data_IF_474866225067
#
_entry.id   IF_474866225067
#
_cell.length_a   1.000
_cell.length_b   1.000
_cell.length_c   1.000
_cell.angle_alpha   90.00
_cell.angle_beta   90.00
_cell.angle_gamma   90.00
#
_symmetry.space_group_name_H-M   'P 1'
#
loop_
_entity.id
_entity.type
_entity.pdbx_description
1 polymer ?
#
# COMPACT_ATOMS: atom_id res chain seq x y z
N UNK A 1 55.92 -27.62 -32.80
CA UNK A 1 57.26 -27.66 -32.14
C UNK A 1 57.44 -26.12 -32.04
N UNK A 2 57.48 -25.76 -29.94
CA UNK A 2 58.39 -24.88 -29.81
C UNK A 2 58.27 -23.70 -29.67
N UNK A 3 57.80 -23.11 -28.44
CA UNK A 3 58.22 -21.43 -27.97
C UNK A 3 57.21 -20.45 -28.04
N UNK A 4 56.63 -20.33 -26.89
CA UNK A 4 57.23 -19.51 -25.93
C UNK A 4 57.29 -18.29 -25.78
N UNK A 5 56.55 -17.38 -24.29
CA UNK A 5 56.86 -16.40 -23.54
C UNK A 5 56.33 -15.86 -22.49
N UNK A 6 56.35 -16.28 -20.67
CA UNK A 6 55.71 -15.74 -19.90
C UNK A 6 56.90 -14.58 -19.82
N UNK A 7 56.79 -13.41 -18.43
CA UNK A 7 56.16 -13.80 -17.52
C UNK A 7 55.42 -12.08 -17.09
N UNK A 8 54.57 -12.00 -15.96
CA UNK A 8 54.72 -11.33 -14.66
C UNK A 8 53.55 -11.25 -13.90
N UNK A 9 53.81 -11.21 -12.36
CA UNK A 9 53.15 -10.91 -11.51
C UNK A 9 52.61 -9.60 -11.38
N UNK A 10 51.34 -9.04 -10.90
CA UNK A 10 51.49 -8.07 -9.64
C UNK A 10 49.88 -7.98 -9.11
N UNK A 11 49.94 -7.65 -7.87
CA UNK A 11 48.82 -7.86 -6.92
C UNK A 11 47.73 -6.59 -7.19
N UNK A 12 46.54 -7.42 -6.53
CA UNK A 12 45.40 -6.63 -7.09
C UNK A 12 45.65 -5.06 -6.29
N UNK A 13 45.32 -3.80 -7.31
CA UNK A 13 44.92 -2.61 -7.07
C UNK A 13 43.92 -2.04 -6.88
N UNK A 14 42.87 -1.36 -6.06
CA UNK A 14 41.47 -1.18 -6.20
C UNK A 14 41.18 0.23 -7.26
N UNK A 15 39.92 -0.39 -8.08
CA UNK A 15 39.33 1.03 -8.50
C UNK A 15 38.06 1.33 -7.65
N UNK A 16 37.74 1.95 -7.36
CA UNK A 16 36.99 3.10 -7.27
C UNK A 16 35.87 3.44 -8.52
N UNK A 17 34.62 2.75 -8.28
CA UNK A 17 33.60 3.17 -9.64
C UNK A 17 33.26 4.36 -9.51
N UNK A 18 33.68 5.59 -10.34
CA UNK A 18 32.68 6.72 -9.89
C UNK A 18 31.38 7.09 -10.70
N UNK A 19 30.05 7.22 -9.96
CA UNK A 19 29.21 7.42 -10.21
C UNK A 19 28.98 8.18 -11.28
N UNK A 20 28.81 7.57 -12.61
CA UNK A 20 27.57 8.60 -13.45
C UNK A 20 26.68 8.68 -13.29
N UNK A 21 26.07 9.64 -13.92
CA UNK A 21 24.59 10.53 -13.82
C UNK A 21 23.27 9.65 -14.04
N UNK A 22 22.51 9.78 -13.13
CA UNK A 22 21.41 8.27 -13.91
C UNK A 22 20.22 9.75 -14.62
N UNK A 23 19.90 8.87 -15.50
CA UNK A 23 19.05 9.69 -16.59
C UNK A 23 17.64 9.17 -16.17
N UNK A 24 16.92 9.63 -15.36
CA UNK A 24 15.23 9.44 -15.66
C UNK A 24 14.38 10.12 -16.45
N UNK A 25 14.06 9.14 -17.64
CA UNK A 25 13.33 9.63 -18.82
C UNK A 25 11.98 9.80 -17.71
N UNK A 26 11.51 11.57 -17.76
CA UNK A 26 10.29 11.87 -17.71
C UNK A 26 9.76 12.10 -18.80
N UNK A 27 9.00 11.54 -19.72
CA UNK A 27 8.17 12.18 -20.78
C UNK A 27 7.20 13.14 -19.95
N UNK A 28 7.46 14.10 -20.44
CA UNK A 28 6.35 15.36 -20.36
C UNK A 28 6.18 15.65 -21.78
N UNK A 29 4.95 15.43 -22.39
CA UNK A 29 3.96 15.78 -23.49
C UNK A 29 3.10 17.56 -23.29
N UNK A 30 3.62 18.00 -24.44
CA UNK A 30 3.19 19.59 -23.84
C UNK A 30 1.71 20.08 -24.46
N UNK A 31 1.40 20.67 -23.53
CA UNK A 31 -0.12 21.01 -23.51
C UNK A 31 -0.49 21.79 -24.32
N UNK A 32 -1.20 21.43 -25.04
CA UNK A 32 -1.81 22.06 -26.66
C UNK A 32 -3.22 22.70 -25.62
N UNK A 33 -3.26 24.01 -25.86
CA UNK A 33 -4.34 25.32 -25.85
C UNK A 33 -5.27 25.30 -27.30
N UNK A 34 -6.32 24.67 -26.73
CA UNK A 34 -7.55 25.10 -28.15
C UNK A 34 -8.01 26.14 -27.73
N UNK A 35 -8.67 27.28 -28.16
CA UNK A 35 -9.50 28.58 -28.03
C UNK A 35 -10.50 28.21 -28.80
N UNK A 36 -12.29 27.87 -28.92
CA UNK A 36 -12.17 28.54 -29.44
C UNK A 36 -13.49 27.81 -30.29
N UNK A 37 -14.82 27.34 -30.34
CA UNK A 37 -15.72 27.82 -30.88
C UNK A 37 -16.82 27.32 -29.69
N UNK A 38 -17.53 28.16 -29.40
CA UNK A 38 -19.19 28.90 -28.83
C UNK A 38 -20.43 28.75 -30.13
N UNK A 39 -21.36 28.06 -29.19
CA UNK A 39 -22.81 28.28 -30.25
C UNK A 39 -23.11 27.94 -31.45
N UNK A 40 -24.20 26.35 -31.40
CA UNK A 40 -24.89 26.51 -32.31
C UNK A 40 -25.50 25.15 -31.74
N UNK A 41 -27.12 24.37 -31.57
CA UNK A 41 -28.02 23.51 -31.16
C UNK A 41 -28.32 24.00 -29.83
N UNK A 42 -29.15 25.49 -29.72
CA UNK A 42 -29.70 24.98 -28.73
C UNK A 42 -31.40 25.42 -29.51
N UNK A 43 -32.26 23.79 -30.04
CA UNK A 43 -33.48 23.91 -30.48
C UNK A 43 -33.93 22.24 -29.68
N UNK A 44 -35.19 22.27 -28.93
CA UNK A 44 -35.76 21.35 -28.38
C UNK A 44 -36.59 20.81 -29.44
N UNK A 45 -36.36 18.93 -29.61
CA UNK A 45 -36.94 18.45 -30.74
C UNK A 45 -38.39 17.77 -30.07
N UNK A 46 -39.87 17.49 -29.96
CA UNK A 46 -41.03 16.99 -29.89
C UNK A 46 -40.99 15.83 -29.41
N UNK A 47 -41.23 15.53 -27.93
CA UNK A 47 -41.98 14.44 -27.21
C UNK A 47 -42.80 13.28 -27.84
N UNK A 48 -42.13 12.39 -28.37
CA UNK A 48 -43.98 11.68 -28.56
C UNK A 48 -43.34 10.51 -27.74
N UNK A 49 -44.52 9.88 -27.12
CA UNK A 49 -44.49 9.08 -26.07
C UNK A 49 -45.13 7.46 -26.83
N UNK A 50 -44.09 6.57 -26.78
CA UNK A 50 -44.62 5.18 -26.63
C UNK A 50 -44.06 4.36 -26.05
N UNK A 51 -44.62 3.08 -25.28
CA UNK A 51 -44.40 2.59 -24.29
C UNK A 51 -43.05 1.77 -24.21
N UNK A 52 -42.22 2.21 -22.58
CA UNK A 52 -40.54 1.35 -22.91
C UNK A 52 -40.59 -0.13 -22.54
N UNK A 53 -40.63 -0.85 -24.22
CA UNK A 53 -40.23 -2.37 -23.76
C UNK A 53 -38.79 -2.15 -22.74
N UNK A 54 -39.12 -2.72 -21.09
CA UNK A 54 -38.19 -3.17 -20.32
C UNK A 54 -37.02 -3.82 -21.20
N UNK A 55 -35.68 -3.55 -20.78
CA UNK A 55 -34.44 -4.50 -21.16
C UNK A 55 -34.65 -5.60 -20.15
N UNK A 56 -34.55 -6.50 -20.73
CA UNK A 56 -34.37 -7.85 -19.72
C UNK A 56 -33.24 -7.36 -18.73
N UNK A 57 -33.27 -7.72 -17.55
CA UNK A 57 -32.41 -7.50 -16.61
C UNK A 57 -31.25 -8.71 -17.06
N UNK A 58 -29.89 -7.72 -16.82
CA UNK A 58 -29.12 -9.07 -16.80
C UNK A 58 -28.74 -10.08 -16.17
N UNK A 59 -29.36 -11.16 -16.95
CA UNK A 59 -29.27 -12.72 -16.39
C UNK A 59 -28.11 -12.46 -15.74
N UNK A 60 -27.33 -13.05 -14.39
CA UNK A 60 -26.64 -13.39 -13.68
C UNK A 60 -26.25 -14.68 -14.14
N UNK A 61 -25.17 -14.26 -15.05
CA UNK A 61 -24.69 -15.19 -15.57
C UNK A 61 -22.66 -15.21 -15.65
N UNK A 62 -22.13 -15.60 -14.94
CA UNK A 62 -21.00 -16.29 -14.70
C UNK A 62 -20.89 -15.90 -13.20
N UNK A 63 -20.47 -17.08 -12.78
CA UNK A 63 -19.60 -17.51 -11.20
C UNK A 63 -18.55 -16.14 -10.74
N UNK A 64 -18.74 -14.72 -10.52
CA UNK A 64 -17.45 -13.94 -10.57
C UNK A 64 -16.75 -14.05 -8.94
N UNK A 65 -15.31 -14.99 -9.68
CA UNK A 65 -14.76 -15.25 -8.66
C UNK A 65 -14.57 -14.58 -7.80
N UNK A 66 -14.79 -14.31 -6.08
CA UNK A 66 -14.60 -13.94 -5.11
C UNK A 66 -13.00 -13.16 -5.15
N UNK A 67 -13.17 -12.18 -5.12
CA UNK A 67 -12.02 -11.03 -5.22
C UNK A 67 -10.93 -11.08 -4.15
N UNK A 68 -9.68 -11.27 -4.55
CA UNK A 68 -8.73 -11.42 -3.71
C UNK A 68 -8.13 -10.13 -2.92
N UNK A 69 -8.24 -9.98 -1.60
CA UNK A 69 -7.17 -9.09 -1.41
C UNK A 69 -5.67 -9.30 -1.06
N UNK A 70 -4.94 -8.07 -1.29
CA UNK A 70 -3.19 -8.33 -1.97
C UNK A 70 -2.34 -8.23 -1.13
N UNK A 71 -2.67 -7.86 0.32
CA UNK A 71 -2.10 -7.35 1.42
C UNK A 71 -2.13 -8.66 2.38
N UNK A 72 -1.00 -8.91 2.81
CA UNK A 72 -0.70 -10.21 4.03
C UNK A 72 0.26 -9.32 4.70
N UNK A 73 -0.12 -8.76 5.87
CA UNK A 73 0.50 -8.29 7.24
C UNK A 73 1.54 -7.01 6.58
N UNK A 74 2.40 -7.03 6.97
CA UNK A 74 3.49 -6.18 6.38
C UNK A 74 3.64 -6.14 4.90
N UNK A 75 3.34 -7.04 3.97
CA UNK A 75 3.50 -7.34 2.67
C UNK A 75 4.34 -7.87 2.46
N UNK A 76 6.13 -8.55 2.94
CA UNK A 76 6.58 -9.21 2.49
C UNK A 76 6.74 -10.68 2.32
N UNK A 77 5.47 -11.11 2.20
CA UNK A 77 4.82 -12.65 1.81
C UNK A 77 3.94 -11.95 0.72
N UNK A 78 4.31 -13.29 -0.20
CA UNK A 78 2.53 -12.81 -1.21
C UNK A 78 2.03 -13.43 -0.79
N UNK A 79 0.66 -13.26 -1.05
CA UNK A 79 -0.89 -13.67 -0.54
C UNK A 79 -1.15 -15.22 -1.22
N UNK A 80 -0.81 -15.35 -2.44
CA UNK A 80 -0.72 -17.13 -3.11
C UNK A 80 0.29 -16.87 -4.20
N UNK A 81 1.08 -17.99 -4.49
CA UNK A 81 2.02 -18.57 -5.56
C UNK A 81 1.35 -19.53 -6.24
N UNK A 82 1.49 -19.10 -7.79
CA UNK A 82 1.23 -20.03 -8.59
C UNK A 82 2.67 -20.64 -9.57
N UNK A 83 2.62 -21.88 -9.91
CA UNK A 83 3.93 -22.60 -10.44
C UNK A 83 3.40 -22.79 -11.62
N UNK A 84 4.33 -22.42 -12.94
CA UNK A 84 3.76 -22.54 -14.41
C UNK A 84 4.76 -23.81 -15.17
N UNK A 85 4.51 -24.65 -15.62
CA UNK A 85 5.67 -25.71 -16.64
C UNK A 85 5.45 -24.46 -18.07
N UNK A 86 6.45 -23.73 -18.30
CA UNK A 86 7.16 -23.03 -19.73
C UNK A 86 7.28 -24.53 -20.50
N UNK A 87 6.82 -25.42 -20.78
CA UNK A 87 7.21 -26.39 -21.65
C UNK A 87 5.93 -26.38 -22.12
N UNK A 88 4.58 -26.21 -21.27
CA UNK A 88 3.13 -26.06 -21.76
C UNK A 88 2.39 -25.21 -22.37
N UNK A 89 3.32 -23.85 -21.91
CA UNK A 89 2.56 -22.48 -21.94
C UNK A 89 2.39 -22.28 -23.52
N UNK A 90 0.88 -22.13 -23.95
CA UNK A 90 0.43 -21.36 -25.57
C UNK A 90 0.45 -20.55 -25.52
N UNK A 91 0.30 -19.51 -24.12
CA UNK A 91 -0.46 -18.31 -23.81
C UNK A 91 0.50 -17.18 -22.96
N UNK A 92 1.16 -16.32 -23.05
CA UNK A 92 1.78 -15.65 -22.38
C UNK A 92 1.67 -14.16 -22.07
N UNK A 93 0.48 -14.10 -21.36
CA UNK A 93 -0.27 -12.76 -21.05
C UNK A 93 -1.34 -13.25 -19.66
N UNK A 94 -0.96 -12.42 -19.05
CA UNK A 94 -2.26 -12.36 -17.52
C UNK A 94 -2.97 -11.20 -17.60
N UNK A 95 -4.40 -11.17 -17.20
CA UNK A 95 -4.99 -10.22 -17.11
C UNK A 95 -5.89 -10.55 -16.24
N UNK A 96 -6.25 -9.33 -15.45
CA UNK A 96 -6.92 -9.33 -14.30
C UNK A 96 -7.75 -7.61 -13.97
N UNK A 97 -8.54 -7.29 -13.08
CA UNK A 97 -9.53 -6.30 -12.51
C UNK A 97 -8.56 -5.92 -11.55
N UNK A 98 -8.78 -4.65 -11.31
CA UNK A 98 -7.69 -4.16 -9.96
C UNK A 98 -8.39 -2.82 -9.29
N UNK A 99 -8.45 -2.99 -8.38
CA UNK A 99 -9.10 -1.87 -7.59
C UNK A 99 -7.98 -1.57 -6.01
N UNK A 100 -8.02 0.17 -6.15
CA UNK A 100 -6.61 0.27 -4.84
C UNK A 100 -7.47 1.75 -4.56
N UNK A 101 -7.14 2.35 -3.29
CA UNK A 101 -6.34 3.75 -2.58
C UNK A 101 -5.03 3.94 -2.54
N UNK A 102 -4.60 2.59 -2.71
CA UNK A 102 -3.19 2.96 -1.91
C UNK A 102 -1.83 3.08 -3.33
N UNK A 103 -0.92 3.96 -3.00
CA UNK A 103 -0.29 4.95 -4.14
C UNK A 103 0.97 3.93 -4.59
N UNK A 104 1.26 2.90 -3.64
CA UNK A 104 2.67 2.04 -3.97
C UNK A 104 2.53 0.68 -3.30
N UNK A 105 2.76 -0.50 -4.34
CA UNK A 105 2.77 -1.54 -3.64
C UNK A 105 3.13 -2.59 -4.94
N UNK A 106 3.29 -3.59 -4.26
CA UNK A 106 3.12 -5.13 -5.35
C UNK A 106 2.17 -5.98 -5.71
N UNK A 107 1.66 -5.72 -7.07
CA UNK A 107 0.83 -6.39 -7.35
C UNK A 107 1.00 -7.71 -7.92
N UNK A 108 1.67 -8.01 -8.60
CA UNK A 108 2.08 -9.23 -8.97
C UNK A 108 3.75 -9.50 -8.64
N UNK A 109 4.42 -10.45 -8.43
CA UNK A 109 5.83 -10.79 -8.84
C UNK A 109 6.18 -12.52 -10.18
N UNK A 110 6.92 -12.66 -11.02
CA UNK A 110 7.01 -13.51 -11.22
C UNK A 110 8.34 -13.56 -11.92
N UNK A 111 9.31 -14.99 -11.47
CA UNK A 111 10.75 -15.56 -11.80
C UNK A 111 10.58 -16.98 -12.32
N UNK A 112 11.88 -17.04 -13.50
CA UNK A 112 12.12 -18.77 -13.54
C UNK A 112 13.23 -18.83 -12.55
N UNK A 113 14.08 -17.91 -12.19
CA UNK A 113 15.47 -17.58 -11.05
C UNK A 113 14.64 -16.37 -10.61
N UNK A 114 14.81 -16.40 -8.92
CA UNK A 114 14.88 -15.21 -8.33
C UNK A 114 15.79 -14.30 -8.29
N UNK A 115 17.35 -14.70 -8.76
CA UNK A 115 18.48 -13.94 -8.64
C UNK A 115 18.33 -13.36 -10.03
N UNK A 116 18.21 -13.69 -11.12
CA UNK A 116 18.50 -12.95 -12.49
C UNK A 116 17.52 -13.30 -13.57
N UNK A 117 16.41 -13.71 -13.38
CA UNK A 117 15.27 -13.57 -14.44
C UNK A 117 13.39 -13.26 -13.53
N UNK A 118 13.40 -12.17 -13.47
CA UNK A 118 11.98 -11.92 -13.01
C UNK A 118 11.68 -10.33 -13.58
N UNK A 119 10.49 -10.26 -12.97
CA UNK A 119 9.82 -9.32 -13.37
C UNK A 119 8.89 -9.14 -12.53
N UNK A 120 8.30 -7.88 -12.12
CA UNK A 120 7.56 -6.89 -11.14
C UNK A 120 6.69 -5.98 -11.60
N UNK A 121 5.30 -6.29 -11.30
CA UNK A 121 4.24 -5.45 -11.87
C UNK A 121 4.02 -4.37 -9.97
N UNK A 122 4.00 -3.64 -10.11
CA UNK A 122 3.42 -2.60 -8.81
C UNK A 122 2.78 -1.40 -9.29
N UNK A 123 2.68 -0.67 -8.20
CA UNK A 123 1.92 0.89 -8.22
C UNK A 123 3.58 1.52 -7.55
N UNK A 124 3.80 2.94 -7.95
CA UNK A 124 4.28 4.26 -7.88
C UNK A 124 4.02 5.13 -7.90
N UNK A 125 3.84 6.19 -7.09
CA UNK A 125 3.16 7.33 -6.75
C UNK A 125 1.62 6.89 -7.49
N UNK A 126 0.54 5.92 -7.65
CA UNK A 126 -0.58 5.66 -7.69
C UNK A 126 -0.47 5.25 -9.56
N UNK A 127 0.69 5.15 -9.87
CA UNK A 127 0.80 4.71 -11.18
C UNK A 127 1.47 3.29 -11.38
N UNK A 128 1.20 2.47 -12.50
CA UNK A 128 1.86 1.09 -13.03
C UNK A 128 3.53 1.38 -12.97
N UNK A 129 4.21 0.56 -12.55
CA UNK A 129 5.50 0.36 -12.39
C UNK A 129 6.14 -0.95 -12.84
N UNK A 130 6.88 -1.32 -13.75
CA UNK A 130 7.59 -2.06 -14.15
C UNK A 130 8.56 -2.27 -13.84
N UNK A 131 9.21 -3.17 -12.78
CA UNK A 131 10.65 -3.74 -12.50
C UNK A 131 10.71 -5.14 -13.30
N UNK A 132 12.04 -5.09 -13.85
CA UNK A 132 12.48 -6.21 -14.98
C UNK A 132 13.46 -6.35 -14.60
N UNK A 133 14.28 -7.98 -14.19
CA UNK A 133 15.33 -8.39 -14.55
C UNK A 133 16.06 -9.60 -15.26
N UNK A 134 16.20 -9.95 -16.56
CA UNK A 134 16.87 -11.05 -16.87
C UNK A 134 17.95 -10.91 -17.88
N UNK A 135 18.55 -11.80 -18.68
CA UNK A 135 19.54 -11.98 -19.94
C UNK A 135 19.32 -10.85 -20.82
N UNK A 136 18.49 -9.73 -21.34
CA UNK A 136 18.11 -8.94 -22.11
C UNK A 136 18.11 -7.74 -21.72
N UNK A 137 17.04 -7.67 -20.48
CA UNK A 137 17.33 -6.21 -20.24
C UNK A 137 17.38 -6.09 -18.28
N UNK A 138 18.09 -5.44 -18.29
CA UNK A 138 17.71 -4.62 -16.62
C UNK A 138 17.24 -3.32 -16.21
N UNK A 139 15.90 -2.78 -16.62
CA UNK A 139 14.89 -1.94 -16.53
C UNK A 139 13.87 -1.63 -15.15
N UNK A 140 13.74 -0.62 -15.02
CA UNK A 140 12.44 0.16 -14.09
C UNK A 140 12.16 1.36 -15.10
N UNK A 141 10.48 0.70 -14.99
CA UNK A 141 9.73 1.89 -15.91
C UNK A 141 8.58 2.31 -15.56
N UNK A 142 7.87 3.36 -14.93
CA UNK A 142 6.87 3.84 -14.83
C UNK A 142 5.52 4.52 -15.86
N UNK A 143 4.71 3.36 -15.78
CA UNK A 143 3.95 4.38 -17.02
C UNK A 143 2.25 4.22 -17.06
N UNK A 144 1.61 5.37 -17.70
CA UNK A 144 0.16 5.37 -17.69
C UNK A 144 -0.74 6.49 -16.84
N UNK A 145 -2.04 6.08 -16.21
CA UNK A 145 -2.79 6.82 -15.29
C UNK A 145 -2.30 6.25 -14.41
N UNK A 146 -3.09 7.14 -13.64
CA UNK A 146 -3.27 6.95 -11.90
C UNK A 146 -4.24 5.90 -11.83
N UNK A 147 -4.14 4.66 -10.72
CA UNK A 147 -4.96 3.62 -10.46
C UNK A 147 -5.36 3.49 -8.95
N UNK A 148 -4.97 4.20 -8.53
CA UNK A 148 -5.29 4.87 -6.67
C UNK A 148 -6.67 5.63 -6.54
N UNK A 149 -7.71 5.34 -7.89
CA UNK A 149 -8.99 6.16 -7.65
C UNK A 149 -9.92 5.35 -6.80
N UNK A 150 -9.67 4.44 -6.39
CA UNK A 150 -10.67 3.67 -5.51
C UNK A 150 -11.79 2.36 -6.74
N UNK A 151 -10.86 2.85 -7.98
CA UNK A 151 -11.77 1.73 -9.18
C UNK A 151 -11.36 0.97 -9.82
N UNK A 152 -12.40 0.02 -10.40
CA UNK A 152 -11.81 -1.24 -11.13
C UNK A 152 -11.09 -0.62 -12.12
N UNK A 153 -9.77 -0.84 -12.67
CA UNK A 153 -9.26 -0.89 -14.10
C UNK A 153 -9.22 -2.29 -14.16
N UNK A 154 -9.25 -2.49 -15.65
CA UNK A 154 -8.47 -3.78 -16.06
C UNK A 154 -7.20 -4.15 -16.62
N UNK A 155 -6.70 -4.55 -16.14
CA UNK A 155 -4.89 -4.93 -16.51
C UNK A 155 -4.71 -6.22 -17.16
N UNK A 156 -4.08 -5.55 -18.49
CA UNK A 156 -3.21 -7.14 -19.40
C UNK A 156 -2.46 -6.65 -19.29
N UNK A 157 -1.11 -7.55 -18.82
CA UNK A 157 0.55 -7.72 -19.33
C UNK A 157 0.82 -8.66 -20.16
N UNK A 158 1.02 -8.74 -21.79
CA UNK A 158 1.21 -9.47 -22.64
C UNK A 158 2.65 -9.62 -23.09
N UNK A 159 3.21 -10.68 -23.61
CA UNK A 159 4.36 -10.51 -24.44
C UNK A 159 3.98 -11.11 -25.74
N UNK A 160 4.47 -9.85 -26.54
CA UNK A 160 4.70 -10.21 -27.99
C UNK A 160 5.48 -10.29 -28.68
N UNK A 161 6.39 -11.22 -29.30
CA UNK A 161 7.48 -11.57 -29.77
C UNK A 161 8.78 -10.92 -29.03
N UNK A 162 9.29 -9.79 -29.37
CA UNK A 162 10.32 -9.91 -28.06
C UNK A 162 9.74 -8.60 -27.04
N UNK A 163 8.89 -8.11 -27.14
CA UNK A 163 8.48 -7.28 -26.55
C UNK A 163 7.33 -7.09 -25.55
N UNK A 164 7.41 -6.49 -24.46
CA UNK A 164 6.69 -6.48 -23.41
C UNK A 164 4.93 -5.48 -23.69
N UNK A 165 4.25 -5.63 -22.90
CA UNK A 165 3.45 -4.62 -23.76
C UNK A 165 2.50 -4.76 -21.88
N UNK A 166 1.94 -3.65 -21.88
CA UNK A 166 0.85 -3.29 -20.54
C UNK A 166 -0.17 -2.68 -21.27
N UNK A 167 -1.31 -3.17 -21.15
CA UNK A 167 -2.67 -1.83 -20.81
C UNK A 167 -3.43 -2.31 -20.12
N UNK A 168 -3.52 -0.66 -19.60
CA UNK A 168 -5.04 -0.26 -18.56
C UNK A 168 -6.32 -0.14 -19.18
N UNK A 169 -7.19 -0.95 -19.26
CA UNK A 169 -8.53 -0.40 -19.57
C UNK A 169 -8.54 -0.49 -21.05
N UNK A 170 -8.16 -1.02 -21.71
CA UNK A 170 -7.88 -1.50 -23.14
C UNK A 170 -6.84 -0.66 -24.07
N UNK A 171 -6.30 -0.01 -23.17
CA UNK A 171 -5.29 1.04 -23.67
C UNK A 171 -3.89 0.36 -23.60
N UNK A 172 -3.11 0.16 -24.56
CA UNK A 172 -1.59 0.34 -24.60
C UNK A 172 -1.06 1.37 -23.91
N UNK A 173 0.01 1.41 -22.85
CA UNK A 173 0.09 2.39 -21.93
C UNK A 173 1.35 2.45 -22.15
N UNK A 174 2.57 0.93 -22.14
CA UNK A 174 3.54 0.77 -22.47
C UNK A 174 3.56 -0.24 -23.16
N UNK A 175 4.82 -0.17 -24.21
CA UNK A 175 5.64 -1.37 -24.64
C UNK A 175 7.38 -0.88 -24.72
N UNK A 176 7.41 -2.44 -23.94
CA UNK A 176 9.46 -2.81 -23.99
C UNK A 176 9.47 -3.78 -24.96
N UNK A 177 10.41 -2.71 -26.24
CA UNK A 177 11.28 -3.97 -27.29
C UNK A 177 12.36 -4.35 -26.79
N UNK A 178 12.67 -5.33 -27.60
CA UNK A 178 13.78 -5.98 -27.48
C UNK A 178 14.09 -6.56 -25.82
N UNK A 179 13.31 -6.80 -24.51
CA UNK A 179 13.41 -7.61 -23.33
C UNK A 179 13.54 -8.54 -23.65
N UNK A 180 12.79 -9.57 -24.62
CA UNK A 180 12.78 -11.53 -24.32
C UNK A 180 13.65 -11.60 -25.60
N UNK A 181 13.96 -12.90 -25.77
CA UNK A 181 14.51 -13.55 -27.00
C UNK A 181 14.38 -15.11 -26.94
N UNK A 182 14.89 -15.55 -27.77
CA UNK A 182 14.85 -17.19 -27.58
C UNK A 182 15.80 -17.08 -26.89
N UNK A 183 15.70 -18.06 -25.73
CA UNK A 183 16.60 -18.85 -25.00
C UNK A 183 16.80 -20.31 -25.29
N UNK A 184 18.35 -20.71 -25.68
CA UNK A 184 19.11 -21.99 -25.78
C UNK A 184 18.15 -22.89 -24.90
N UNK A 185 17.56 -23.96 -25.47
CA UNK A 185 17.13 -25.23 -24.75
C UNK A 185 17.64 -25.92 -23.30
N UNK A 186 17.19 -25.71 -22.38
CA UNK A 186 17.46 -26.88 -21.92
C UNK A 186 16.60 -27.03 -20.79
N UNK A 187 15.68 -27.65 -20.54
CA UNK A 187 15.27 -28.47 -19.00
C UNK A 187 14.21 -27.95 -18.10
N UNK A 188 12.86 -28.04 -17.86
CA UNK A 188 11.90 -27.78 -17.57
C UNK A 188 12.06 -26.39 -16.93
N UNK A 189 12.07 -25.73 -17.95
CA UNK A 189 11.37 -24.13 -16.67
C UNK A 189 10.33 -23.87 -16.30
N UNK A 190 10.35 -23.92 -15.16
CA UNK A 190 9.29 -23.60 -13.90
C UNK A 190 9.04 -22.19 -13.95
N UNK A 191 8.03 -21.75 -13.68
CA UNK A 191 7.99 -19.89 -13.70
C UNK A 191 7.18 -20.64 -12.26
N UNK A 192 7.34 -19.28 -11.85
CA UNK A 192 6.23 -18.50 -10.05
C UNK A 192 5.65 -17.63 -10.47
N UNK A 193 4.37 -17.45 -10.17
CA UNK A 193 3.85 -15.93 -9.95
C UNK A 193 3.16 -15.89 -8.62
N UNK A 194 3.58 -14.96 -8.16
CA UNK A 194 3.32 -14.54 -6.31
C UNK A 194 2.60 -12.84 -7.06
N UNK A 195 1.72 -13.05 -5.58
CA UNK A 195 0.29 -12.10 -5.95
C UNK A 195 0.37 -11.30 -4.62
N UNK A 196 0.64 -9.88 -4.46
CA UNK A 196 0.42 -8.79 -3.26
C UNK A 196 1.87 -8.74 -2.36
N UNK A 197 2.88 -9.35 -3.00
CA UNK A 197 4.20 -9.54 -2.47
C UNK A 197 5.63 -9.95 -3.40
N UNK A 198 6.50 -10.07 -2.74
CA UNK A 198 7.72 -10.44 -3.60
C UNK A 198 8.36 -12.30 -3.16
N UNK A 199 9.19 -12.87 -3.91
CA UNK A 199 9.70 -13.99 -3.47
C UNK A 199 10.89 -13.72 -2.77
N UNK A 200 11.63 -12.26 -3.13
CA UNK A 200 13.28 -11.90 -2.41
C UNK A 200 13.10 -10.38 -1.73
N UNK A 201 13.76 -9.97 -0.93
CA UNK A 201 13.63 -8.39 0.12
C UNK A 201 13.65 -7.65 -1.09
N UNK A 202 13.02 -6.76 -0.70
CA UNK A 202 11.95 -5.62 -1.63
C UNK A 202 13.51 -4.89 -1.62
N UNK A 203 14.32 -4.88 -0.72
CA UNK A 203 16.01 -4.18 -0.92
C UNK A 203 16.75 -4.54 -2.37
N UNK A 204 16.43 -5.28 -2.30
CA UNK A 204 16.55 -5.94 -3.67
C UNK A 204 16.45 -5.75 -4.79
N UNK A 205 15.63 -5.29 -5.35
CA UNK A 205 14.47 -4.27 -6.39
C UNK A 205 15.80 -3.10 -6.48
N UNK A 206 15.70 -2.73 -7.93
CA UNK A 206 17.01 -1.98 -8.52
C UNK A 206 16.37 -0.51 -8.00
N UNK A 207 15.21 0.05 -7.71
CA UNK A 207 14.31 1.29 -7.46
C UNK A 207 13.13 0.57 -5.91
N UNK A 208 14.16 0.36 -4.63
CA UNK A 208 12.83 -0.50 -3.64
C UNK A 208 11.57 0.43 -3.44
N UNK A 209 11.01 -0.42 -3.22
CA UNK A 209 9.34 0.02 -2.45
C UNK A 209 9.14 -0.42 -1.50
N UNK A 210 8.18 -0.01 -0.74
CA UNK A 210 7.33 -0.91 -0.01
C UNK A 210 6.30 -2.11 -0.39
N UNK A 211 6.37 -3.25 -0.21
CA UNK A 211 5.46 -3.93 -0.89
C UNK A 211 4.14 -4.15 -0.83
N UNK A 212 3.94 -4.06 0.30
CA UNK A 212 2.27 -4.16 0.56
C UNK A 212 1.64 -3.55 -0.34
N UNK A 213 0.71 -4.02 -0.37
CA UNK A 213 -0.81 -2.87 -1.40
C UNK A 213 -1.81 -3.87 -0.25
N UNK A 214 -2.62 -2.41 -0.47
CA UNK A 214 -4.00 -2.71 0.14
C UNK A 214 -5.08 -2.87 -1.42
N UNK A 215 -4.90 -3.64 -1.83
CA UNK A 215 -6.40 -3.46 -3.06
C UNK A 215 -6.76 -5.01 -2.97
N UNK A 216 -7.44 -4.86 -3.75
CA UNK A 216 -8.50 -6.02 -4.42
C UNK A 216 -7.95 -6.06 -5.84
N UNK A 217 -8.64 -7.55 -6.40
CA UNK A 217 -8.35 -8.48 -7.59
C UNK A 217 -8.80 -9.20 -7.93
N UNK A 218 -9.53 -9.53 -9.21
CA UNK A 218 -10.60 -9.97 -9.34
C UNK A 218 -10.20 -10.13 -10.85
N UNK A 219 -11.51 -11.35 -11.43
CA UNK A 219 -11.26 -11.91 -12.90
C UNK A 219 -9.93 -12.10 -13.20
N UNK A 220 -9.33 -12.59 -12.63
CA UNK A 220 -7.95 -13.02 -13.04
C UNK A 220 -7.82 -14.36 -14.05
N UNK A 221 -6.77 -14.17 -14.87
CA UNK A 221 -6.34 -15.04 -15.92
C UNK A 221 -5.26 -15.05 -15.91
N UNK A 222 -3.98 -15.65 -15.47
CA UNK A 222 -2.69 -15.95 -15.47
C UNK A 222 -2.14 -17.07 -16.52
N UNK A 223 -1.12 -16.75 -17.26
CA UNK A 223 -1.04 -17.25 -18.25
C UNK A 223 -1.86 -18.50 -19.05
N UNK A 224 -1.06 -19.64 -19.31
CA UNK A 224 -2.36 -21.04 -19.30
C UNK A 224 -2.23 -21.86 -18.54
N UNK A 225 -3.77 -21.58 -18.03
CA UNK A 225 -4.16 -22.44 -17.21
C UNK A 225 -3.81 -24.16 -17.29
N UNK A 226 -3.54 -24.91 -18.65
CA UNK A 226 -3.20 -25.84 -18.67
C UNK A 226 -1.58 -25.81 -18.07
N UNK A 227 -0.97 -24.86 -17.98
CA UNK A 227 0.62 -25.16 -17.74
C UNK A 227 0.85 -25.13 -16.31
N UNK A 228 -0.89 -24.51 -15.39
CA UNK A 228 -0.72 -24.28 -13.80
C UNK A 228 -0.45 -25.64 -13.44
N UNK A 229 0.76 -26.37 -12.74
CA UNK A 229 1.21 -27.36 -11.51
C UNK A 229 0.62 -27.27 -10.64
N UNK A 230 0.62 -26.19 -9.86
CA UNK A 230 -0.08 -25.94 -8.61
C UNK A 230 -0.42 -24.13 -7.90
N UNK A 231 -1.27 -24.17 -7.23
CA UNK A 231 -1.03 -22.93 -6.89
C UNK A 231 -1.35 -22.76 -5.08
N UNK A 232 -0.91 -21.94 -4.40
CA UNK A 232 -0.89 -22.20 -3.15
C UNK A 232 -2.55 -21.80 -2.21
N UNK A 233 -3.22 -22.03 -1.01
CA UNK A 233 -4.25 -21.36 -0.55
C UNK A 233 -3.83 -20.16 -0.85
N UNK A 234 -4.78 -18.68 -0.60
CA UNK A 234 -4.62 -17.68 -0.58
C UNK A 234 -4.51 -17.42 1.18
N UNK A 235 -3.33 -17.02 1.51
CA UNK A 235 -3.28 -16.41 2.99
C UNK A 235 -3.78 -15.35 3.87
N UNK A 236 -4.88 -14.43 2.71
CA UNK A 236 -5.29 -13.10 2.80
C UNK A 236 -7.20 -13.74 3.13
N UNK A 237 -7.50 -13.33 4.60
CA UNK A 237 -9.01 -13.97 4.95
C UNK A 237 -9.98 -13.16 4.86
N UNK A 238 -9.44 -11.89 3.88
CA UNK A 238 -10.57 -10.51 3.46
C UNK A 238 -11.02 -10.64 2.37
N UNK A 239 -12.51 -9.82 2.91
CA UNK A 239 -13.27 -9.99 1.27
C UNK A 239 -13.12 -8.80 0.97
N UNK A 240 -12.86 -8.55 -0.29
CA UNK A 240 -13.55 -7.59 -1.39
C UNK A 240 -14.27 -6.84 -1.71
N UNK A 241 -15.45 -7.39 -1.05
CA UNK A 241 -16.87 -7.44 -1.54
C UNK A 241 -17.46 -6.06 -0.82
N UNK A 242 -17.36 -5.54 0.06
CA UNK A 242 -17.63 -4.23 1.02
C UNK A 242 -16.98 -3.32 0.61
N UNK A 243 -18.42 -2.13 0.09
CA UNK A 243 -18.56 -0.82 -0.35
C UNK A 243 -17.10 0.09 0.89
N UNK A 244 -16.34 0.33 0.08
CA UNK A 244 -14.80 1.21 0.55
C UNK A 244 -14.84 2.36 -0.02
N UNK A 245 -14.06 3.10 1.02
CA UNK A 245 -13.90 4.77 0.75
C UNK A 245 -12.52 4.90 1.35
N UNK A 246 -11.55 5.75 0.60
CA UNK A 246 -10.11 6.22 1.06
C UNK A 246 -10.05 6.12 2.98
N UNK A 247 -8.71 5.85 3.26
CA UNK A 247 -9.03 5.69 4.83
C UNK A 247 -8.26 4.42 5.50
N UNK A 248 -7.89 4.79 6.33
CA UNK A 248 -6.68 3.72 7.27
C UNK A 248 -7.83 3.30 8.22
N UNK A 249 -8.68 1.68 8.40
CA UNK A 249 -9.11 1.31 9.02
C UNK A 249 -9.03 0.48 10.06
N UNK A 250 -9.05 0.59 11.32
CA UNK A 250 -8.77 -0.52 12.21
C UNK A 250 -9.70 -1.07 13.03
N UNK A 251 -10.10 -2.59 12.51
CA UNK A 251 -11.22 -3.21 13.05
C UNK A 251 -10.97 -3.52 14.58
N UNK A 252 -11.34 -4.23 15.62
CA UNK A 252 -11.29 -4.26 16.75
C UNK A 252 -10.64 -5.16 17.65
N UNK A 253 -9.79 -4.40 18.02
CA UNK A 253 -8.55 -5.69 18.53
C UNK A 253 -7.62 -5.45 17.64
N UNK A 254 -7.27 -4.95 17.14
CA UNK A 254 -5.65 -4.53 16.02
C UNK A 254 -5.32 -3.68 16.03
N UNK A 255 -4.05 -3.21 15.83
CA UNK A 255 -2.95 -2.27 16.43
C UNK A 255 -1.99 -2.52 15.57
N UNK A 256 -1.43 -1.56 15.53
CA UNK A 256 0.15 -0.95 14.37
C UNK A 256 0.75 0.18 15.34
N UNK A 257 2.14 0.26 15.35
CA UNK A 257 3.08 0.50 15.56
C UNK A 257 3.95 1.06 14.86
N UNK A 258 4.54 2.46 14.94
CA UNK A 258 5.60 3.07 14.19
C UNK A 258 6.95 3.44 15.94
N UNK A 259 7.81 3.12 14.81
CA UNK A 259 9.31 3.39 15.78
C UNK A 259 9.16 5.10 15.56
N UNK A 260 9.54 6.01 16.66
CA UNK A 260 9.52 7.54 16.90
C UNK A 260 10.80 7.98 16.11
N UNK A 261 11.85 6.95 15.81
CA UNK A 261 13.07 7.18 14.68
C UNK A 261 12.73 7.53 13.71
N UNK A 262 11.44 6.44 13.23
CA UNK A 262 11.04 6.78 11.33
C UNK A 262 9.91 7.31 11.13
N UNK A 263 9.65 8.43 11.51
CA UNK A 263 8.53 9.25 11.85
C UNK A 263 8.76 10.66 11.88
N UNK A 264 8.85 11.60 11.38
CA UNK A 264 9.06 13.12 11.25
C UNK A 264 9.65 13.64 13.01
N UNK A 265 10.15 14.23 13.24
CA UNK A 265 11.10 14.77 14.45
C UNK A 265 10.49 15.86 14.49
N UNK A 266 10.70 15.57 16.33
CA UNK A 266 10.23 17.32 16.97
C UNK A 266 11.21 18.07 16.29
N UNK A 267 10.18 19.50 16.79
CA UNK A 267 11.17 20.62 16.11
C UNK A 267 12.13 20.66 17.22
N UNK A 268 13.21 21.74 17.16
CA UNK A 268 14.02 21.38 18.55
C UNK A 268 13.86 23.08 19.95
N UNK A 269 13.58 23.84 18.98
CA UNK A 269 13.41 25.35 19.63
C UNK A 269 12.78 26.23 19.11
N UNK A 270 10.83 26.12 20.01
CA UNK A 270 11.25 25.25 21.20
C UNK A 270 10.48 23.80 21.06
N UNK A 271 10.75 23.35 21.83
CA UNK A 271 10.88 21.57 21.19
C UNK A 271 9.38 21.01 21.21
N UNK A 272 8.68 21.28 20.13
CA UNK A 272 7.27 21.13 20.10
C UNK A 272 6.89 19.42 19.19
N UNK A 273 5.98 18.48 19.00
CA UNK A 273 5.70 17.65 18.31
C UNK A 273 4.53 17.37 18.53
N UNK A 274 3.82 17.54 17.02
CA UNK A 274 2.25 17.40 16.71
C UNK A 274 2.23 16.35 15.84
N UNK A 275 1.16 15.67 16.27
CA UNK A 275 0.11 14.71 16.21
C UNK A 275 -1.54 15.30 15.37
N UNK A 276 -2.00 14.80 14.01
CA UNK A 276 -3.05 14.70 14.01
C UNK A 276 -3.87 13.66 13.45
N UNK A 277 -4.99 12.92 13.95
CA UNK A 277 -5.60 12.05 13.52
C UNK A 277 -7.05 12.65 13.28
N UNK A 278 -7.52 12.71 11.72
CA UNK A 278 -8.62 12.48 10.68
C UNK A 278 -9.68 11.40 11.20
N UNK A 279 -10.21 11.43 12.44
CA UNK A 279 -11.54 10.23 12.69
C UNK A 279 -12.66 10.40 11.77
N UNK A 280 -12.89 9.15 10.20
CA UNK A 280 -14.59 9.40 9.53
C UNK A 280 -15.10 8.58 10.48
N UNK A 281 -15.00 7.58 11.07
CA UNK A 281 -15.75 6.40 11.95
C UNK A 281 -15.53 6.28 13.14
N UNK A 282 -15.67 5.97 14.33
CA UNK A 282 -15.55 5.52 15.65
C UNK A 282 -16.44 5.04 16.29
N UNK A 283 -16.29 4.03 16.64
CA UNK A 283 -17.04 3.05 17.16
C UNK A 283 -17.02 2.51 18.57
N UNK A 284 -17.56 1.80 19.60
CA UNK A 284 -16.73 1.27 20.65
C UNK A 284 -15.99 1.97 21.72
N UNK A 285 -15.14 1.01 22.44
CA UNK A 285 -14.64 1.76 23.48
C UNK A 285 -13.61 0.97 23.46
N UNK A 286 -11.79 2.13 23.79
CA UNK A 286 -10.45 1.31 23.28
C UNK A 286 -9.87 2.44 23.12
N UNK A 287 -8.29 1.95 22.92
CA UNK A 287 -7.20 2.56 22.75
C UNK A 287 -7.62 3.40 21.24
N UNK A 288 -6.75 4.61 21.02
CA UNK A 288 -6.88 5.43 19.46
C UNK A 288 -5.60 4.94 18.96
N UNK A 289 -5.04 5.52 20.26
CA UNK A 289 -3.17 6.11 19.78
C UNK A 289 -2.61 5.88 21.65
N UNK A 290 -1.53 5.79 21.73
CA UNK A 290 -0.21 5.73 23.15
C UNK A 290 0.79 6.17 22.51
N UNK A 291 1.89 6.94 23.44
CA UNK A 291 3.28 6.92 23.18
C UNK A 291 3.64 6.80 24.10
N UNK A 292 4.95 5.52 23.95
CA UNK A 292 5.35 4.67 25.09
C UNK A 292 6.84 4.15 24.41
N UNK A 293 6.85 3.20 25.49
CA UNK A 293 8.14 2.21 24.84
C UNK A 293 6.94 0.61 24.94
N UNK A 294 8.01 0.02 24.74
CA UNK A 294 6.94 -1.92 24.91
C UNK A 294 6.85 -2.11 26.01
N UNK A 295 7.58 -2.01 27.00
CA UNK A 295 7.63 -2.38 28.19
C UNK A 295 6.36 -1.48 28.90
N UNK A 296 6.28 0.13 28.57
CA UNK A 296 5.25 0.65 29.27
C UNK A 296 4.94 1.53 27.92
N UNK A 297 3.82 1.07 27.59
CA UNK A 297 3.00 1.55 26.36
C UNK A 297 2.09 2.89 26.50
N UNK A 298 1.67 3.19 27.83
CA UNK A 298 1.18 4.29 27.63
C UNK A 298 1.31 5.16 28.69
N UNK A 299 2.58 6.05 28.52
CA UNK A 299 3.43 7.08 28.73
C UNK A 299 2.67 8.41 28.79
N UNK A 300 1.70 8.15 27.44
CA UNK A 300 0.49 9.21 26.83
C UNK A 300 -0.38 8.15 26.01
N UNK A 301 -2.10 8.47 26.48
CA UNK A 301 -2.57 7.57 25.80
C UNK A 301 -3.87 8.59 25.74
N UNK A 302 -4.32 7.89 24.09
CA UNK A 302 -5.79 8.76 23.85
C UNK A 302 -6.73 7.59 23.73
N UNK A 303 -7.71 7.24 24.54
CA UNK A 303 -8.86 6.41 24.28
C UNK A 303 -10.06 7.15 23.70
N UNK A 304 -10.79 6.21 23.06
CA UNK A 304 -12.26 6.61 23.14
C UNK A 304 -13.23 6.00 23.93
N UNK A 305 -13.98 6.82 24.78
CA UNK A 305 -15.17 5.88 25.71
C UNK A 305 -16.33 6.83 25.63
N UNK A 306 -17.37 6.49 25.23
CA UNK A 306 -18.94 7.20 25.46
C UNK A 306 -18.66 8.12 24.61
N UNK A 307 -18.17 8.25 23.15
CA UNK A 307 -18.39 9.45 22.34
C UNK A 307 -17.38 10.42 22.79
N UNK A 308 -16.59 9.92 23.62
CA UNK A 308 -15.43 10.87 24.19
C UNK A 308 -14.13 10.32 23.84
N UNK A 309 -13.32 11.18 23.71
CA UNK A 309 -11.55 11.09 23.78
C UNK A 309 -10.85 11.53 25.14
N UNK A 310 -10.34 10.67 25.79
CA UNK A 310 -10.11 10.64 26.91
C UNK A 310 -8.52 10.37 26.76
N UNK A 311 -7.43 11.93 27.14
CA UNK A 311 -6.39 11.82 27.47
C UNK A 311 -5.99 11.37 28.65
N UNK A 312 -5.00 10.63 28.70
CA UNK A 312 -4.26 9.91 30.04
C UNK A 312 -3.05 10.44 29.81
N UNK A 313 -2.15 10.19 31.34
CA UNK A 313 -0.42 9.94 31.28
C UNK A 313 0.15 8.72 32.57
N UNK A 314 -0.76 8.35 32.53
CA UNK A 314 -0.96 7.24 33.86
C UNK A 314 -0.42 7.82 35.51
N UNK A 315 -0.36 9.44 35.29
CA UNK A 315 -0.22 10.32 36.17
C UNK A 315 -1.44 11.39 36.61
N UNK A 316 -2.25 10.91 37.32
CA UNK A 316 -3.91 11.42 37.47
C UNK A 316 -4.96 11.26 36.74
N UNK A 317 -5.97 12.15 36.94
CA UNK A 317 -6.83 12.03 36.31
C UNK A 317 -7.33 12.10 34.72
N UNK A 318 -7.69 11.57 33.87
CA UNK A 318 -7.66 11.95 32.37
C UNK A 318 -8.40 13.24 32.09
N UNK A 319 -8.58 13.83 31.20
CA UNK A 319 -9.18 14.95 30.34
C UNK A 319 -9.72 14.40 29.09
N UNK A 320 -11.11 14.32 29.34
CA UNK A 320 -12.14 14.29 28.25
C UNK A 320 -12.24 15.21 27.14
N UNK A 321 -12.76 14.92 26.00
CA UNK A 321 -13.28 15.71 24.90
C UNK A 321 -14.08 15.32 24.09
N UNK A 322 -15.55 16.02 23.71
CA UNK A 322 -16.64 15.19 23.04
C UNK A 322 -15.76 15.42 21.46
N UNK A 323 -15.71 13.92 21.35
CA UNK A 323 -15.53 13.48 19.60
C UNK A 323 -16.19 14.09 18.95
N UNK A 324 -15.99 14.71 17.83
CA UNK A 324 -16.84 15.51 16.50
C UNK A 324 -15.84 14.59 15.56
N UNK A 325 -16.99 13.67 14.79
CA UNK A 325 -16.30 12.97 13.29
C UNK A 325 -16.17 13.66 12.54
N UNK A 326 -15.28 13.73 11.18
CA UNK A 326 -14.82 15.08 10.60
C UNK A 326 -14.10 15.98 10.87
N UNK A 327 -14.16 15.98 12.06
CA UNK A 327 -13.15 17.32 12.79
C UNK A 327 -11.85 16.41 12.98
N UNK A 328 -10.29 17.14 12.67
CA UNK A 328 -9.51 16.59 13.11
C UNK A 328 -8.66 16.46 14.94
N UNK A 329 -8.47 15.14 15.24
CA UNK A 329 -7.92 15.25 16.70
C UNK A 329 -6.79 15.71 16.28
N UNK A 330 -6.21 16.84 17.25
CA UNK A 330 -4.68 17.22 16.74
C UNK A 330 -4.30 17.23 18.48
N UNK A 331 -3.16 16.71 18.59
CA UNK A 331 -2.37 16.28 19.56
C UNK A 331 -0.97 17.11 19.88
N UNK A 332 -0.78 18.30 20.30
CA UNK A 332 0.75 19.14 20.44
C UNK A 332 1.46 19.21 21.84
N UNK A 333 2.62 17.98 21.83
CA UNK A 333 3.23 17.98 22.72
C UNK A 333 4.39 19.45 22.72
N UNK A 334 4.74 19.84 24.22
CA UNK A 334 4.96 20.43 24.62
C UNK A 334 6.59 20.48 25.37
N UNK A 335 7.39 20.89 25.95
CA UNK A 335 8.56 20.76 27.05
C UNK A 335 7.43 20.82 28.51
N UNK A 336 6.29 20.85 28.69
CA UNK A 336 5.54 21.55 29.80
C UNK A 336 4.42 20.96 29.70
N UNK A 337 4.15 19.89 28.50
CA UNK A 337 2.62 19.69 28.48
C UNK A 337 1.87 18.81 27.39
N UNK A 338 0.55 18.47 27.33
CA UNK A 338 -0.11 18.21 26.00
C UNK A 338 -1.11 18.94 25.99
N UNK A 339 -1.32 19.55 24.39
CA UNK A 339 -2.75 19.79 24.24
C UNK A 339 -3.20 19.27 23.59
N UNK A 340 -4.87 18.37 23.59
CA UNK A 340 -5.67 17.82 22.78
C UNK A 340 -6.64 19.26 22.39
N UNK A 341 -6.76 18.94 21.17
CA UNK A 341 -7.55 19.62 20.45
C UNK A 341 -8.43 19.08 19.64
N UNK A 342 -9.91 19.38 19.02
CA UNK A 342 -10.80 19.21 18.31
C UNK A 342 -11.60 20.61 17.90
N UNK A 343 -11.09 21.15 16.95
CA UNK A 343 -11.77 22.51 16.16
C UNK A 343 -11.97 23.72 17.80
N UNK A 344 -12.73 24.04 17.83
CA UNK A 344 -12.60 25.35 18.87
C UNK A 344 -11.88 24.53 20.14
N UNK A 345 -12.45 23.21 20.64
CA UNK A 345 -12.44 22.25 22.19
C UNK A 345 -11.48 22.11 21.96
N UNK A 346 -10.48 22.47 23.45
CA UNK A 346 -9.02 21.86 23.67
C UNK A 346 -8.59 21.85 25.41
N UNK A 347 -8.20 20.76 25.37
CA UNK A 347 -8.04 20.71 26.98
C UNK A 347 -6.47 19.96 26.49
N UNK A 348 -5.68 20.65 28.01
CA UNK A 348 -4.43 20.62 28.61
C UNK A 348 -3.92 19.93 29.73
N UNK A 349 -2.88 19.02 29.32
CA UNK A 349 -2.31 18.09 30.35
C UNK A 349 -0.88 18.89 30.54
N UNK A 350 -1.22 19.49 31.78
CA UNK A 350 0.70 19.78 32.29
C UNK A 350 1.68 18.14 32.61
N UNK A 351 2.87 18.37 32.33
CA UNK A 351 3.53 17.29 32.75
C UNK A 351 4.57 17.32 33.18
N UNK A 352 4.98 17.18 34.04
CA UNK A 352 6.93 17.51 34.19
C UNK A 352 7.74 17.61 33.37
N UNK A 353 8.83 18.89 33.24
CA UNK A 353 9.41 19.35 32.00
C UNK A 353 10.92 18.16 32.20
N UNK A 354 11.03 17.47 33.50
CA UNK A 354 12.06 16.78 33.98
C UNK A 354 11.69 15.95 34.45
N UNK A 355 12.33 14.61 34.04
CA UNK A 355 11.79 13.44 35.47
C UNK A 355 11.05 12.15 34.90
N UNK A 356 10.98 11.17 35.47
CA UNK A 356 10.28 9.79 34.92
C UNK A 356 9.09 10.51 34.38
N UNK A 357 8.51 10.07 33.19
CA UNK A 357 7.58 10.44 32.77
C UNK A 357 7.15 11.68 31.66
N UNK A 358 8.70 12.26 31.31
CA UNK A 358 8.99 13.47 30.42
C UNK A 358 8.83 12.62 29.06
N UNK A 359 8.15 13.16 28.54
CA UNK A 359 7.91 13.20 26.72
C UNK A 359 8.87 12.82 25.47
N UNK A 360 9.99 14.11 26.15
CA UNK A 360 11.27 14.20 25.66
C UNK A 360 12.14 12.93 25.44
N UNK A 361 12.11 12.07 26.66
CA UNK A 361 13.07 10.92 26.74
C UNK A 361 12.60 9.77 25.54
N UNK A 362 11.29 9.73 25.49
CA UNK A 362 11.18 8.89 24.09
C UNK A 362 11.53 9.08 23.24
N UNK A 363 11.65 10.44 22.50
CA UNK A 363 12.28 10.49 21.21
C UNK A 363 13.73 10.28 21.28
N UNK A 364 14.44 10.10 22.82
CA UNK A 364 15.83 9.77 22.77
C UNK A 364 16.16 8.16 22.77
N UNK A 365 15.12 7.84 23.66
CA UNK A 365 15.26 6.22 23.47
C UNK A 365 14.81 5.65 22.08
N UNK A 366 15.45 4.77 21.66
CA UNK A 366 15.19 3.53 20.44
C UNK A 366 14.20 2.80 20.69
N UNK A 367 13.96 2.70 21.84
CA UNK A 367 12.62 2.11 21.70
C UNK A 367 11.11 2.62 22.04
N UNK A 368 11.43 4.19 21.71
CA UNK A 368 10.25 5.13 21.56
C UNK A 368 9.48 4.49 20.71
N UNK A 369 8.23 4.72 20.94
CA UNK A 369 7.09 3.63 19.65
C UNK A 369 5.67 4.53 19.76
N UNK A 370 5.40 4.79 18.69
CA UNK A 370 3.69 5.44 18.57
C UNK A 370 2.89 3.99 18.46
N UNK A 371 1.75 3.83 19.38
CA UNK A 371 1.14 2.83 19.01
C UNK A 371 -0.37 3.22 18.56
N UNK A 372 -1.21 2.87 17.61
CA UNK A 372 -2.32 2.62 17.09
C UNK A 372 -3.21 1.87 17.32
N UNK A 373 -4.63 1.96 17.99
CA UNK A 373 -5.23 0.90 18.31
C UNK A 373 -5.09 0.40 19.33
N UNK A 374 -5.38 -1.05 19.06
CA UNK A 374 -5.04 -2.13 20.66
C UNK A 374 -3.83 -2.38 20.93
N UNK A 375 -3.14 -2.51 21.98
CA UNK A 375 -1.85 -3.29 21.71
C UNK A 375 -2.07 -5.11 22.07
N UNK A 376 -0.94 -5.74 21.56
CA UNK A 376 -1.14 -7.18 22.03
C UNK A 376 -2.09 -7.24 23.44
N UNK A 377 -3.00 -8.16 23.44
CA UNK A 377 -3.68 -8.88 23.87
C UNK A 377 -4.58 -8.12 25.01
N UNK A 378 -4.47 -6.65 24.56
CA UNK A 378 -5.96 -5.93 24.83
C UNK A 378 -6.83 -5.66 24.22
N UNK A 379 -8.18 -6.43 25.28
CA UNK A 379 -9.43 -6.74 24.82
C UNK A 379 -10.55 -5.34 24.48
N UNK A 380 -10.01 -5.23 23.39
CA UNK A 380 -11.11 -3.60 23.09
C UNK A 380 -11.93 -3.84 21.76
N UNK A 381 -12.89 -3.39 21.87
CA UNK A 381 -14.40 -3.25 21.03
C UNK A 381 -14.39 -1.55 19.99
N UNK A 382 -12.82 -0.95 20.18
CA UNK A 382 -13.01 0.22 19.53
C UNK A 382 -12.71 -0.32 17.69
N UNK A 383 -13.64 0.32 17.03
CA UNK A 383 -13.40 0.61 15.63
C UNK A 383 -13.53 1.77 15.28
N UNK A 384 -12.88 2.26 14.31
CA UNK A 384 -12.26 3.49 13.64
C UNK A 384 -11.66 3.77 12.23
N UNK A 385 -12.20 4.87 11.34
CA UNK A 385 -11.45 4.97 10.43
C UNK A 385 -10.92 5.85 10.53
N UNK A 386 -9.63 6.34 9.44
CA UNK A 386 -8.17 7.33 9.70
C UNK A 386 -8.56 8.14 8.45
N UNK A 387 -9.19 9.10 7.81
CA UNK A 387 -9.15 9.97 6.68
C UNK A 387 -7.73 10.01 6.36
N UNK A 388 -6.90 10.09 7.47
CA UNK A 388 -5.21 10.22 7.75
C UNK A 388 -4.56 10.34 8.84
N UNK A 389 -3.19 10.68 8.81
CA UNK A 389 -2.54 9.59 10.45
C UNK A 389 -1.53 10.82 9.95
N UNK A 390 -1.47 12.23 10.78
CA UNK A 390 -0.01 12.85 10.43
C UNK A 390 0.57 13.80 11.23
N UNK A 391 2.40 13.07 11.04
CA UNK A 391 2.76 13.50 12.41
C UNK A 391 3.61 15.19 12.20
N UNK A 392 3.85 16.23 12.15
CA UNK A 392 4.40 17.11 11.87
C UNK A 392 4.31 17.66 10.59
N UNK A 393 2.72 17.68 10.14
CA UNK A 393 2.15 17.43 8.51
C UNK A 393 2.61 16.93 7.66
N UNK A 394 3.41 15.68 8.13
CA UNK A 394 3.60 14.78 7.27
C UNK A 394 2.74 13.77 7.22
N UNK A 395 2.26 12.71 6.19
CA UNK A 395 1.51 11.85 6.12
C UNK A 395 2.58 10.81 6.32
N UNK A 396 1.80 9.62 7.90
CA UNK A 396 2.54 8.79 7.59
C UNK A 396 1.62 7.59 7.05
N UNK A 397 2.57 7.07 6.34
CA UNK A 397 1.95 5.88 5.31
C UNK A 397 2.00 4.49 6.08
N UNK A 398 0.47 3.60 6.68
CA UNK A 398 0.28 2.54 7.18
C UNK A 398 1.31 1.42 6.82
N UNK A 399 1.73 1.14 5.94
CA UNK A 399 2.10 0.13 5.46
C UNK A 399 3.93 0.02 5.46
N UNK A 400 4.37 1.36 6.29
CA UNK A 400 5.40 1.58 6.50
C UNK A 400 5.73 0.91 7.85
N UNK A 401 4.82 0.92 8.61
CA UNK A 401 4.33 0.65 10.33
C UNK A 401 5.52 -0.93 10.62
N UNK A 402 6.18 -0.51 11.81
CA UNK A 402 7.16 -1.18 12.25
C UNK A 402 6.79 -2.10 12.46
N UNK A 403 5.34 -2.85 13.08
CA UNK A 403 4.39 -3.54 13.34
C UNK A 403 2.87 -3.49 12.71
N UNK A 404 2.69 -4.74 12.61
CA UNK A 404 0.97 -4.42 12.49
C UNK A 404 0.02 -5.08 12.20
N UNK A 405 -1.25 -5.48 12.95
CA UNK A 405 -2.43 -6.61 12.90
C UNK A 405 -2.55 -7.04 11.16
N UNK A 406 -2.90 -8.67 11.45
CA UNK A 406 -3.14 -8.39 9.72
C UNK A 406 -4.46 -8.54 9.03
N UNK A 407 -5.14 -7.93 9.91
CA UNK A 407 -6.73 -7.20 9.53
C UNK A 407 -6.99 -5.64 9.54
N UNK A 408 -5.64 -4.93 9.68
CA UNK A 408 -5.54 -3.49 9.40
C UNK A 408 -5.58 -3.47 7.66
N UNK A 409 -6.75 -2.55 7.17
CA UNK A 409 -6.69 -2.10 5.81
C UNK A 409 -6.00 -0.75 5.67
N UNK A 410 -4.81 -0.56 5.20
CA UNK A 410 -3.99 0.34 5.18
C UNK A 410 -4.52 1.72 4.50
N UNK A 411 -5.28 1.65 3.36
CA UNK A 411 -5.72 3.07 2.72
C UNK A 411 -7.29 2.68 2.25
N UNK A 412 -8.28 1.75 2.86
CA UNK A 412 -9.41 1.07 2.46
C UNK A 412 -10.03 1.53 3.73
N UNK A 413 -11.32 2.24 3.90
CA UNK A 413 -12.25 1.99 5.04
C UNK A 413 -13.70 1.55 4.77
N UNK A 414 -14.81 0.66 5.38
CA UNK A 414 -15.63 0.01 4.92
C UNK A 414 -16.82 1.57 5.26
N UNK A 415 -17.76 1.83 3.68
CA UNK A 415 -18.60 2.93 4.02
C UNK A 415 -19.53 2.80 4.87
N UNK A 416 -20.18 1.68 5.59
CA UNK A 416 -20.68 1.09 6.31
C UNK A 416 -20.05 0.22 7.49
N UNK A 417 -19.78 0.57 9.08
CA UNK A 417 -19.68 -0.55 9.30
C UNK A 417 -20.25 -1.45 9.93
N UNK A 418 -21.45 -1.20 9.72
CA UNK A 418 -23.07 -2.15 10.24
C UNK A 418 -23.42 -3.08 9.40
N UNK A 419 -23.51 -4.22 9.93
CA UNK A 419 -23.49 -5.48 9.97
C UNK A 419 -22.38 -6.95 9.51
N UNK A 420 -21.76 -6.84 10.53
CA UNK A 420 -20.61 -8.12 10.21
C UNK A 420 -21.25 -8.85 11.39
N UNK A 421 -21.87 -9.25 11.98
CA UNK A 421 -22.27 -10.25 12.83
C UNK A 421 -22.50 -11.58 12.34
N UNK A 422 -21.47 -12.50 12.36
CA UNK A 422 -21.43 -14.00 12.07
C UNK A 422 -21.04 -13.84 11.10
N UNK A 423 -19.52 -14.34 11.21
CA UNK A 423 -18.99 -15.55 10.23
C UNK A 423 -17.88 -16.21 11.52
N UNK A 424 -18.62 -17.10 12.45
CA UNK A 424 -17.52 -17.94 12.83
C UNK A 424 -17.95 -19.30 11.92
N UNK A 425 -16.83 -19.86 11.05
CA UNK A 425 -16.78 -20.87 10.73
C UNK A 425 -14.78 -20.84 10.67
#
# INVERSE_FOLDING_TARGET
MWKAAFPHAFAPESLEAKRGPQLIMVSRGPLAIWHGLLLLLLLPLPSHGGPALRPPLPSQTAEDSPALHLSNGPGQEPVTIMTFNLTKITKISSSFEFRTWDPEGVIFYGDTNPKNDWFMLGLRDGRPEIQLHNHWAQLTVSAGPRLDDGRWHQMEVKIHGDSLLLRVDGVEVLRLRQVFGQQANNSQLIMRIALGGLLFPASDLRLPLVPALDACLRQDDWLDQQAQTSASVPTSVRSCAVESQSGIFFPPGTGAEFGLQEIPRPHAEPWAFSLDLALQLAAGSGRLLALGTPENPSWLSIHLQDQKVVLSSGLGPGLDLPLVLGLPLQLNLTVSGVVLSQGAKKEILALPPTGPGSLLDLWVQPQGRLFLGALPGEATSASFCLDGLWAQGQSLDMDRAQSRSLNIWTHSCPQNPGNGSDTTH
#
